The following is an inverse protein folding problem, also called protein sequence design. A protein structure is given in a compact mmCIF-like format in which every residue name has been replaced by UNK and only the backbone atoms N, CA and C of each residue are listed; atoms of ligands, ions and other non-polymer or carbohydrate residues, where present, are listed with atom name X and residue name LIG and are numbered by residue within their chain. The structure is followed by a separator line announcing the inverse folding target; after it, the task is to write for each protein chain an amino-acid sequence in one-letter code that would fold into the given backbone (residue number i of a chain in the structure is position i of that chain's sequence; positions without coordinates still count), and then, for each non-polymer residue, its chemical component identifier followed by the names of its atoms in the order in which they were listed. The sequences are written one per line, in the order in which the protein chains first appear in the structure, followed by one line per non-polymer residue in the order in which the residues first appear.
data_IF_559568059036
#
_entry.id   IF_559568059036
#
_cell.length_a   1.000
_cell.length_b   1.000
_cell.length_c   1.000
_cell.angle_alpha   90.00
_cell.angle_beta   90.00
_cell.angle_gamma   90.00
#
_symmetry.space_group_name_H-M   'P 1'
#
loop_
_entity.id
_entity.type
_entity.pdbx_description
1 polymer ?
#
# COMPACT_ATOMS: atom_id res chain seq x y z
N UNK A 1 43.57 70.79 7.10
CA UNK A 1 42.75 69.43 6.83
C UNK A 1 42.01 69.25 7.26
N UNK A 2 40.53 69.10 7.27
CA UNK A 2 39.57 68.45 7.50
C UNK A 2 38.71 67.14 6.68
N UNK A 3 39.07 65.81 7.84
CA UNK A 3 38.78 64.67 7.47
C UNK A 3 37.05 64.55 7.68
N UNK A 4 36.36 64.58 6.50
CA UNK A 4 35.20 63.58 5.99
C UNK A 4 34.75 62.19 6.60
N UNK A 5 33.47 62.24 7.49
CA UNK A 5 33.58 61.22 8.08
C UNK A 5 31.83 60.49 7.09
N UNK A 6 32.40 59.59 6.08
CA UNK A 6 31.08 58.92 5.80
C UNK A 6 30.61 57.79 6.48
N UNK A 7 29.51 58.11 7.01
CA UNK A 7 28.51 57.06 7.58
C UNK A 7 27.94 56.67 6.52
N UNK A 8 28.21 55.24 6.29
CA UNK A 8 27.56 53.59 5.73
C UNK A 8 26.17 53.79 6.52
N UNK A 9 24.82 54.19 5.80
CA UNK A 9 23.82 53.39 6.38
C UNK A 9 23.53 51.86 6.25
N UNK A 10 23.76 51.13 7.26
CA UNK A 10 23.67 49.69 7.48
C UNK A 10 22.20 49.34 7.36
N UNK A 11 21.55 49.34 5.82
CA UNK A 11 20.74 48.38 5.58
C UNK A 11 20.35 47.06 6.06
N UNK A 12 19.19 46.75 6.78
CA UNK A 12 18.67 45.80 7.62
C UNK A 12 18.21 45.48 6.68
N UNK A 13 18.17 44.28 6.01
CA UNK A 13 17.64 43.17 5.34
C UNK A 13 16.41 42.43 6.22
N UNK A 14 15.76 42.59 6.21
CA UNK A 14 14.66 42.44 7.54
C UNK A 14 14.14 40.95 6.02
N UNK A 15 15.01 39.67 6.40
CA UNK A 15 14.47 38.37 5.46
C UNK A 15 13.21 38.36 6.39
N UNK A 16 12.33 38.50 5.15
CA UNK A 16 10.82 37.83 5.60
C UNK A 16 11.05 36.22 5.40
N UNK A 17 11.60 36.00 6.48
CA UNK A 17 10.97 34.31 6.31
C UNK A 17 9.65 34.16 6.46
N UNK A 18 8.77 33.75 5.59
CA UNK A 18 7.87 32.93 5.52
C UNK A 18 7.93 31.98 6.31
N UNK A 19 7.41 32.05 7.53
CA UNK A 19 7.01 31.24 8.44
C UNK A 19 6.38 30.07 7.84
N UNK A 20 6.75 28.99 7.11
CA UNK A 20 6.31 27.57 7.16
C UNK A 20 5.44 27.42 8.28
N UNK A 21 4.31 27.51 8.34
CA UNK A 21 3.52 27.24 9.31
C UNK A 21 3.57 25.44 9.39
N UNK A 22 4.42 24.76 9.92
CA UNK A 22 4.30 23.27 10.61
C UNK A 22 3.08 23.33 11.24
N UNK A 23 1.56 23.82 11.00
CA UNK A 23 0.39 23.42 11.77
C UNK A 23 0.42 22.02 11.34
N UNK A 24 0.50 21.48 12.14
CA UNK A 24 0.26 20.04 12.61
C UNK A 24 -1.18 19.45 11.73
N UNK A 25 -1.21 19.45 10.98
CA UNK A 25 -2.41 18.92 10.70
C UNK A 25 -3.07 18.33 11.31
N UNK A 26 -4.25 18.35 12.61
CA UNK A 26 -4.95 17.14 13.33
C UNK A 26 -5.45 16.11 12.42
N UNK A 27 -5.13 14.84 12.66
CA UNK A 27 -5.46 13.76 12.30
C UNK A 27 -7.03 13.50 12.18
N UNK A 28 -7.78 13.36 11.32
CA UNK A 28 -9.18 12.76 11.76
C UNK A 28 -9.71 12.30 12.84
N UNK A 29 -10.72 12.23 13.12
CA UNK A 29 -11.25 11.37 14.17
C UNK A 29 -11.22 9.91 13.43
N UNK A 30 -10.99 8.83 14.45
CA UNK A 30 -11.02 7.49 13.76
C UNK A 30 -12.65 6.98 13.54
N UNK A 31 -12.56 6.64 12.37
CA UNK A 31 -13.47 5.92 11.67
C UNK A 31 -13.78 5.04 11.30
N UNK A 32 -14.91 4.19 12.16
CA UNK A 32 -15.20 2.76 11.43
C UNK A 32 -15.95 2.06 10.27
N UNK A 33 -15.85 2.03 9.30
CA UNK A 33 -16.79 1.54 8.21
C UNK A 33 -17.42 0.37 8.80
N UNK A 34 -17.33 -0.11 9.43
CA UNK A 34 -18.12 -1.47 10.11
C UNK A 34 -17.93 -3.01 8.95
N UNK A 35 -16.71 -2.88 8.33
CA UNK A 35 -16.58 -3.89 7.81
C UNK A 35 -15.48 -4.61 8.89
N UNK A 36 -15.79 -6.20 8.64
CA UNK A 36 -14.50 -6.80 9.34
C UNK A 36 -13.27 -6.82 8.89
N UNK A 37 -12.47 -6.37 8.83
CA UNK A 37 -11.21 -6.81 8.24
C UNK A 37 -10.25 -8.00 8.45
N UNK A 38 -11.23 -8.79 9.60
CA UNK A 38 -10.86 -10.16 9.55
C UNK A 38 -11.47 -11.47 8.81
N UNK A 39 -12.27 -10.55 8.13
CA UNK A 39 -12.81 -11.38 7.11
C UNK A 39 -12.25 -12.00 5.82
N UNK A 40 -12.33 -13.17 5.42
CA UNK A 40 -11.95 -13.78 3.91
C UNK A 40 -13.17 -14.02 3.09
N UNK A 41 -12.66 -13.71 2.11
CA UNK A 41 -13.49 -14.54 0.32
C UNK A 41 -13.42 -15.46 0.14
N UNK A 42 -14.29 -16.55 -0.19
CA UNK A 42 -14.32 -17.91 -0.83
C UNK A 42 -14.11 -17.02 -2.63
N UNK A 43 -13.10 -17.31 -3.22
CA UNK A 43 -12.90 -17.07 -4.58
C UNK A 43 -13.32 -18.70 -5.66
N UNK A 44 -14.14 -18.89 -6.10
CA UNK A 44 -14.16 -20.47 -6.78
C UNK A 44 -13.51 -20.41 -7.57
N UNK A 45 -13.15 -21.46 -8.15
CA UNK A 45 -12.63 -22.44 -9.70
C UNK A 45 -12.84 -21.77 -10.43
N UNK A 46 -12.21 -21.69 -11.65
CA UNK A 46 -12.79 -21.85 -13.01
C UNK A 46 -12.59 -20.53 -13.71
N UNK A 47 -13.45 -20.62 -15.12
CA UNK A 47 -12.29 -19.39 -16.17
C UNK A 47 -13.27 -17.62 -15.48
N UNK A 48 -12.35 -17.06 -15.68
CA UNK A 48 -12.42 -15.64 -15.79
C UNK A 48 -12.01 -14.83 -16.87
N UNK A 49 -12.40 -13.94 -17.52
CA UNK A 49 -12.24 -12.49 -18.31
C UNK A 49 -11.05 -11.88 -17.84
N UNK A 50 -9.97 -12.23 -18.02
CA UNK A 50 -8.02 -11.60 -17.56
C UNK A 50 -7.78 -10.03 -18.71
N UNK A 51 -7.22 -9.25 -18.08
CA UNK A 51 -6.49 -8.22 -19.47
C UNK A 51 -7.31 -7.25 -19.55
N UNK A 52 -7.00 -6.60 -20.58
CA UNK A 52 -7.93 -5.30 -21.21
C UNK A 52 -9.15 -5.96 -22.46
N UNK A 53 -8.29 -7.13 -22.53
CA UNK A 53 -8.80 -7.81 -23.90
C UNK A 53 -9.79 -8.86 -23.18
N UNK A 54 -9.90 -8.95 -22.29
CA UNK A 54 -11.15 -10.21 -21.49
C UNK A 54 -10.66 -11.51 -21.90
N UNK A 55 -9.02 -12.01 -22.49
CA UNK A 55 -8.65 -13.26 -22.33
C UNK A 55 -9.14 -14.31 -21.69
N UNK A 56 -9.83 -15.20 -21.55
CA UNK A 56 -9.95 -15.91 -20.61
C UNK A 56 -8.99 -16.83 -20.17
N UNK A 57 -8.87 -17.03 -19.19
CA UNK A 57 -7.81 -17.51 -17.87
C UNK A 57 -8.92 -18.22 -17.36
N UNK A 58 -8.56 -20.13 -17.02
CA UNK A 58 -8.76 -20.46 -15.73
C UNK A 58 -7.68 -20.96 -14.93
N UNK A 59 -8.63 -20.53 -13.70
CA UNK A 59 -8.27 -20.77 -12.78
C UNK A 59 -8.41 -22.23 -11.80
N UNK A 60 -8.13 -23.11 -12.06
CA UNK A 60 -8.65 -24.35 -11.82
C UNK A 60 -8.56 -25.20 -10.50
N UNK A 61 -8.61 -23.74 -9.34
CA UNK A 61 -8.73 -24.52 -7.92
C UNK A 61 -9.16 -23.33 -6.91
N UNK A 62 -9.96 -23.35 -6.06
CA UNK A 62 -10.25 -22.37 -5.06
C UNK A 62 -9.33 -21.80 -4.06
N UNK A 63 -9.66 -20.28 -3.66
CA UNK A 63 -8.27 -19.94 -2.96
C UNK A 63 -9.80 -18.44 -1.64
N UNK A 64 -8.63 -18.29 -0.55
CA UNK A 64 -9.82 -17.44 -0.33
C UNK A 64 -8.51 -16.06 0.09
N UNK A 65 -9.45 -15.13 0.06
CA UNK A 65 -8.14 -13.45 0.31
C UNK A 65 -9.27 -12.87 0.80
N UNK A 66 -8.04 -12.30 1.75
CA UNK A 66 -8.89 -10.71 2.49
C UNK A 66 -9.69 -9.96 2.58
N UNK A 67 -10.39 -9.87 2.81
CA UNK A 67 -12.22 -8.84 2.28
C UNK A 67 -11.21 -7.66 2.04
N UNK A 68 -9.97 -7.14 3.16
CA UNK A 68 -9.60 -5.78 2.92
C UNK A 68 -8.08 -5.68 2.85
N UNK A 69 -7.55 -4.83 2.88
CA UNK A 69 -6.24 -4.67 2.67
C UNK A 69 -5.66 -4.75 4.69
N UNK A 70 -4.35 -5.59 4.30
CA UNK A 70 -4.00 -5.39 5.78
C UNK A 70 -3.68 -4.21 6.48
N UNK A 71 -4.38 -4.05 7.58
CA UNK A 71 -4.35 -2.52 8.31
C UNK A 71 -3.20 -2.30 8.91
N UNK A 72 -3.01 -1.09 9.61
CA UNK A 72 -1.71 -0.98 10.29
C UNK A 72 -1.90 -1.70 11.87
N UNK A 73 -3.07 -1.67 12.36
CA UNK A 73 -3.60 -2.70 13.46
C UNK A 73 -2.57 -3.67 13.29
N UNK A 74 -3.17 -4.67 11.94
CA UNK A 74 -2.98 -5.86 11.74
C UNK A 74 -0.77 -6.00 12.38
N UNK A 75 -0.89 -5.17 11.11
CA UNK A 75 0.87 -5.52 10.81
C UNK A 75 1.22 -5.04 12.47
N UNK A 76 1.65 -3.88 13.16
CA UNK A 76 1.48 -3.82 14.40
C UNK A 76 1.39 -4.61 15.68
N UNK A 77 0.67 -6.03 15.04
CA UNK A 77 0.53 -6.86 15.96
C UNK A 77 1.80 -7.87 15.56
N UNK A 78 1.52 -7.98 14.28
CA UNK A 78 2.37 -9.22 13.39
C UNK A 78 4.29 -8.45 14.07
N UNK A 79 4.64 -7.03 13.60
CA UNK A 79 5.59 -6.33 14.29
C UNK A 79 6.21 -7.10 15.46
N UNK A 80 5.10 -6.65 16.60
CA UNK A 80 4.58 -7.07 17.78
C UNK A 80 5.65 -8.78 18.07
N UNK A 81 4.58 -9.47 17.65
CA UNK A 81 4.72 -11.14 17.99
C UNK A 81 6.03 -11.20 17.40
N UNK A 82 6.67 -11.21 16.06
CA UNK A 82 7.28 -11.81 15.52
C UNK A 82 9.30 -10.87 16.23
N UNK A 83 9.40 -9.33 16.62
CA UNK A 83 9.77 -9.14 17.83
C UNK A 83 10.14 -9.82 18.57
N UNK A 84 9.17 -9.98 19.41
CA UNK A 84 9.19 -11.13 20.73
C UNK A 84 9.79 -12.34 20.07
N UNK A 85 9.53 -12.97 19.24
CA UNK A 85 10.29 -14.50 18.54
C UNK A 85 11.66 -14.71 18.40
N UNK A 86 11.85 -12.81 17.85
CA UNK A 86 13.16 -12.70 17.38
C UNK A 86 13.26 -13.01 15.87
N UNK A 87 11.91 -12.93 15.22
CA UNK A 87 11.92 -14.01 13.99
C UNK A 87 12.29 -11.99 12.80
N UNK A 88 12.05 -10.89 13.40
CA UNK A 88 12.45 -9.79 13.01
C UNK A 88 13.50 -9.03 14.38
N UNK A 89 14.05 -8.31 13.71
CA UNK A 89 14.74 -7.17 14.28
C UNK A 89 14.01 -5.69 14.17
N UNK A 90 14.75 -4.52 15.02
CA UNK A 90 14.99 -3.11 14.39
C UNK A 90 15.87 -2.20 14.81
N UNK A 91 16.62 -2.03 13.81
CA UNK A 91 17.84 -0.98 13.78
C UNK A 91 17.84 -0.56 12.24
N UNK A 92 19.40 -0.36 12.10
CA UNK A 92 19.82 0.04 11.02
C UNK A 92 20.00 -1.07 10.24
N UNK A 93 19.74 -1.12 8.89
CA UNK A 93 20.00 -2.29 7.54
C UNK A 93 20.29 -1.31 6.44
N UNK A 94 21.48 -2.41 5.70
CA UNK A 94 21.41 -1.99 4.46
C UNK A 94 20.66 -2.43 3.43
N UNK A 95 19.87 -1.23 2.92
CA UNK A 95 19.27 -1.78 1.36
C UNK A 95 20.02 -1.55 0.18
N UNK A 96 19.86 -2.20 -0.87
CA UNK A 96 20.15 -2.26 -1.76
C UNK A 96 19.41 -2.09 -3.02
N UNK A 97 19.31 -0.94 -3.97
CA UNK A 97 18.56 -0.57 -4.82
C UNK A 97 19.26 0.08 -5.94
N UNK A 98 18.87 -0.40 -7.26
CA UNK A 98 19.67 -0.09 -8.26
C UNK A 98 21.03 0.25 -8.13
N UNK A 99 22.06 -0.39 -7.90
CA UNK A 99 23.12 -0.49 -7.39
C UNK A 99 23.40 0.16 -6.60
N UNK A 100 22.79 1.18 -5.26
CA UNK A 100 23.06 2.14 -4.74
C UNK A 100 22.73 1.49 -3.41
N UNK A 101 23.72 1.39 -2.46
CA UNK A 101 23.59 0.97 -0.95
C UNK A 101 23.15 2.57 -0.15
N UNK A 102 21.96 1.91 0.95
CA UNK A 102 21.53 2.81 1.52
C UNK A 102 21.23 2.34 3.16
N UNK A 103 21.28 3.02 3.89
CA UNK A 103 21.40 2.42 5.24
C UNK A 103 19.33 3.29 5.87
N UNK A 104 18.67 2.56 5.94
CA UNK A 104 17.94 2.99 6.33
C UNK A 104 16.75 2.24 8.12
N UNK A 105 16.68 3.24 8.64
CA UNK A 105 16.43 2.87 10.14
C UNK A 105 14.73 2.02 10.20
N UNK A 106 15.01 0.83 10.42
CA UNK A 106 13.44 -0.06 10.33
C UNK A 106 13.35 -1.32 10.84
N UNK A 107 12.37 -1.61 10.93
CA UNK A 107 12.27 -3.49 10.98
C UNK A 107 12.42 -4.39 9.76
N UNK A 108 13.62 -5.39 10.40
CA UNK A 108 13.81 -5.96 9.15
C UNK A 108 13.48 -7.56 9.87
N UNK A 109 13.43 -8.58 8.95
CA UNK A 109 13.89 -9.86 9.28
C UNK A 109 14.47 -10.50 8.36
N UNK A 110 14.94 -11.99 7.76
CA UNK A 110 15.78 -13.13 7.38
C UNK A 110 14.54 -13.19 6.22
N UNK A 111 15.35 -13.01 4.65
CA UNK A 111 14.30 -14.04 3.72
C UNK A 111 15.15 -15.02 3.63
N UNK A 112 15.00 -16.06 3.12
CA UNK A 112 15.30 -17.27 2.63
C UNK A 112 16.55 -17.16 0.99
N UNK A 113 16.20 -16.00 0.48
CA UNK A 113 16.66 -15.75 -1.01
C UNK A 113 15.70 -16.25 -2.45
N UNK A 114 16.00 -15.97 -2.86
CA UNK A 114 14.60 -16.18 -4.21
C UNK A 114 16.12 -16.25 -5.52
N UNK A 115 15.93 -18.08 -6.11
CA UNK A 115 16.86 -18.12 -7.23
C UNK A 115 16.10 -17.75 -8.77
N UNK A 116 16.83 -16.56 -9.04
CA UNK A 116 16.03 -15.80 -10.03
C UNK A 116 16.59 -16.50 -11.32
N UNK A 117 15.93 -17.34 -12.30
CA UNK A 117 16.29 -17.60 -13.66
C UNK A 117 16.03 -16.86 -14.69
N UNK A 118 16.05 -15.78 -14.28
CA UNK A 118 15.99 -14.24 -15.13
C UNK A 118 16.49 -13.86 -16.79
N UNK A 119 16.95 -12.76 -16.97
CA UNK A 119 18.04 -12.11 -18.04
C UNK A 119 19.54 -12.28 -17.05
N UNK A 120 20.81 -12.83 -18.19
CA UNK A 120 21.96 -12.78 -17.78
C UNK A 120 22.53 -11.29 -17.04
N UNK A 121 21.84 -10.57 -16.92
CA UNK A 121 21.70 -9.03 -16.33
C UNK A 121 21.57 -8.97 -15.13
N UNK A 122 20.58 -9.72 -14.65
CA UNK A 122 19.65 -9.49 -12.97
C UNK A 122 20.32 -10.63 -12.17
N UNK A 123 20.69 -9.93 -10.72
CA UNK A 123 20.90 -10.68 -10.15
C UNK A 123 19.94 -11.74 -9.16
N UNK A 124 19.75 -12.84 -8.37
CA UNK A 124 19.30 -13.48 -7.91
C UNK A 124 18.97 -12.34 -6.65
N UNK A 125 17.75 -12.67 -5.65
CA UNK A 125 17.75 -12.04 -4.60
C UNK A 125 18.37 -12.74 -3.81
N UNK A 126 19.35 -12.48 -3.31
CA UNK A 126 20.24 -13.05 -1.63
C UNK A 126 19.19 -13.12 -0.64
N UNK A 127 19.88 -13.96 -0.35
CA UNK A 127 19.20 -14.33 1.27
C UNK A 127 19.76 -13.61 1.95
N UNK A 128 19.30 -12.96 3.10
CA UNK A 128 19.35 -12.54 4.19
C UNK A 128 18.21 -11.71 4.91
N UNK A 129 19.09 -10.42 5.17
CA UNK A 129 18.12 -9.46 6.04
C UNK A 129 17.65 -8.77 5.21
N UNK A 130 16.09 -8.40 5.29
CA UNK A 130 15.40 -7.78 4.50
C UNK A 130 14.51 -6.32 5.15
N UNK A 131 14.54 -5.29 4.67
CA UNK A 131 13.90 -4.40 5.42
C UNK A 131 12.21 -4.27 5.38
N UNK A 132 11.44 -4.70 6.18
CA UNK A 132 10.15 -5.20 5.95
C UNK A 132 9.27 -3.92 5.72
N UNK A 133 9.54 -2.77 6.94
CA UNK A 133 8.95 -1.67 7.28
C UNK A 133 9.85 -0.62 7.63
N UNK A 134 10.34 0.97 7.22
CA UNK A 134 11.24 1.60 7.49
C UNK A 134 10.42 2.44 8.80
N UNK A 135 11.40 2.68 10.07
CA UNK A 135 10.80 3.26 11.24
C UNK A 135 11.56 4.72 11.30
N UNK A 136 11.86 5.53 10.48
CA UNK A 136 12.59 6.44 9.71
C UNK A 136 11.96 7.99 10.47
N UNK A 137 10.82 7.86 11.08
CA UNK A 137 9.85 9.62 11.00
C UNK A 137 9.29 10.08 9.94
N UNK A 138 9.43 8.99 9.04
CA UNK A 138 8.77 9.44 7.65
C UNK A 138 7.81 8.86 6.77
N UNK A 139 6.72 9.53 7.44
CA UNK A 139 4.86 8.79 7.21
C UNK A 139 4.87 7.50 7.91
N UNK A 140 5.70 6.73 8.97
CA UNK A 140 5.10 6.13 9.85
C UNK A 140 3.80 5.99 10.87
N UNK A 141 3.42 5.05 10.36
CA UNK A 141 1.72 5.28 11.12
C UNK A 141 1.69 3.84 12.04
N UNK A 142 2.93 3.03 11.98
CA UNK A 142 3.38 2.31 13.45
C UNK A 142 4.58 2.84 13.98
N UNK A 143 4.40 2.77 15.38
CA UNK A 143 5.22 3.64 16.18
C UNK A 143 6.15 2.20 16.91
N UNK A 144 7.36 2.51 17.30
CA UNK A 144 8.19 2.09 18.38
C UNK A 144 8.59 2.38 19.21
N UNK A 145 8.62 1.64 20.33
CA UNK A 145 9.02 2.80 21.79
C UNK A 145 10.45 2.04 22.21
N UNK A 146 10.72 1.28 21.77
CA UNK A 146 12.13 0.38 21.95
C UNK A 146 11.85 -1.24 22.49
N UNK A 147 10.59 -1.26 22.23
CA UNK A 147 10.03 -2.14 23.27
C UNK A 147 8.41 -3.12 22.60
N UNK A 148 7.67 -1.82 22.05
CA UNK A 148 6.33 -2.29 21.71
C UNK A 148 6.11 -1.31 20.56
N UNK A 149 5.30 -2.08 19.71
CA UNK A 149 4.56 -1.33 18.44
C UNK A 149 3.34 -1.31 18.38
N UNK A 150 3.11 0.25 18.08
CA UNK A 150 1.52 0.12 18.36
C UNK A 150 1.51 1.54 16.99
N UNK A 151 -0.01 0.97 16.46
CA UNK A 151 -0.77 1.74 15.50
C UNK A 151 -1.00 3.00 15.87
N UNK A 152 -0.88 4.02 15.33
CA UNK A 152 -1.21 5.21 15.75
C UNK A 152 -2.79 5.43 15.53
N UNK A 153 -3.25 5.58 17.01
CA UNK A 153 -4.64 5.47 17.06
C UNK A 153 -5.75 5.75 15.75
N UNK A 154 -5.59 6.20 15.45
CA UNK A 154 -6.78 7.26 14.37
C UNK A 154 -6.74 6.65 13.26
N UNK A 155 -5.18 5.96 12.58
CA UNK A 155 -5.10 5.39 11.84
C UNK A 155 -4.82 3.82 11.66
N UNK A 156 -5.75 3.35 12.59
CA UNK A 156 -5.25 1.48 13.08
C UNK A 156 -5.87 0.88 12.31
N UNK A 157 -6.91 1.18 11.41
CA UNK A 157 -7.96 0.49 10.82
C UNK A 157 -7.74 1.31 8.86
N UNK A 158 -6.66 2.05 8.84
CA UNK A 158 -5.79 2.49 7.90
C UNK A 158 -5.55 1.23 6.82
N UNK A 159 -4.90 1.10 5.94
CA UNK A 159 -4.31 0.26 5.32
C UNK A 159 -2.40 0.38 5.87
N UNK A 160 -1.77 -0.51 5.81
CA UNK A 160 -0.64 -0.55 6.01
C UNK A 160 0.32 0.03 4.82
N UNK A 161 1.25 0.78 5.38
CA UNK A 161 1.99 1.27 3.82
C UNK A 161 3.30 1.28 4.31
N UNK A 162 4.12 1.97 3.34
CA UNK A 162 5.51 1.74 3.57
C UNK A 162 6.43 0.67 3.45
N UNK A 163 5.15 -0.27 3.55
CA UNK A 163 5.78 -2.04 3.50
C UNK A 163 6.56 -2.58 1.82
N UNK A 164 8.03 -2.92 2.23
CA UNK A 164 8.43 -3.54 1.42
C UNK A 164 7.70 -4.51 0.73
N UNK A 165 7.84 -5.47 -0.29
CA UNK A 165 7.60 -6.63 -0.63
C UNK A 165 7.97 -7.60 -0.01
N UNK A 166 9.06 -7.67 0.44
CA UNK A 166 9.78 -8.39 1.89
C UNK A 166 8.92 -8.22 3.21
N UNK A 167 8.35 -7.05 3.41
CA UNK A 167 7.57 -7.71 4.92
C UNK A 167 5.95 -7.82 4.39
N UNK A 168 5.63 -7.74 3.37
CA UNK A 168 4.22 -8.15 2.98
C UNK A 168 4.43 -9.59 2.75
N UNK A 169 5.01 -10.17 2.21
CA UNK A 169 5.28 -11.73 2.56
C UNK A 169 5.86 -11.99 3.61
N UNK A 170 6.46 -11.52 3.79
CA UNK A 170 7.22 -12.15 5.58
C UNK A 170 5.60 -11.91 6.71
N UNK A 171 4.71 -11.13 6.48
CA UNK A 171 3.19 -10.99 7.60
C UNK A 171 3.01 -11.97 7.15
N UNK A 172 2.45 -12.39 5.36
CA UNK A 172 1.37 -13.38 4.96
C UNK A 172 1.97 -15.30 5.10
N UNK A 173 3.31 -15.00 5.58
CA UNK A 173 3.77 -16.35 5.48
C UNK A 173 3.66 -16.90 7.01
N UNK A 174 4.27 -15.50 8.05
CA UNK A 174 3.99 -15.49 9.52
C UNK A 174 2.72 -16.32 9.88
N UNK A 175 1.39 -15.93 9.18
CA UNK A 175 0.13 -16.90 9.96
C UNK A 175 0.04 -17.84 8.92
N UNK A 176 0.51 -18.39 7.67
CA UNK A 176 0.56 -19.53 7.36
C UNK A 176 0.05 -19.31 6.08
N UNK A 177 0.31 -18.01 5.44
CA UNK A 177 -0.83 -17.63 4.03
C UNK A 177 0.33 -16.89 3.06
N UNK A 178 0.06 -16.64 2.37
CA UNK A 178 0.85 -16.28 0.84
C UNK A 178 0.16 -15.09 0.26
N UNK A 179 0.96 -14.32 -0.29
CA UNK A 179 0.42 -12.88 -1.15
C UNK A 179 -0.33 -13.67 -2.15
N UNK A 180 -1.49 -13.16 -2.67
CA UNK A 180 -2.46 -13.57 -4.01
C UNK A 180 -1.44 -13.39 -5.10
N UNK A 181 -1.02 -14.44 -5.55
CA UNK A 181 -0.92 -14.22 -7.56
C UNK A 181 -1.68 -13.36 -8.44
N UNK A 182 -0.77 -12.69 -9.22
CA UNK A 182 -1.43 -11.45 -9.98
C UNK A 182 -2.89 -11.53 -10.57
N UNK A 183 -2.86 -13.24 -11.20
CA UNK A 183 -4.03 -13.54 -11.82
C UNK A 183 -5.36 -13.55 -10.71
N UNK A 184 -4.84 -14.16 -9.44
CA UNK A 184 -5.75 -14.32 -8.42
C UNK A 184 -5.90 -12.78 -8.01
N UNK A 185 -5.63 -12.15 -7.75
CA UNK A 185 -5.77 -10.74 -7.36
C UNK A 185 -6.60 -10.13 -8.71
N UNK A 186 -6.20 -10.23 -9.48
CA UNK A 186 -7.69 -9.42 -10.78
C UNK A 186 -9.15 -10.43 -10.75
N UNK A 187 -8.89 -11.76 -10.76
CA UNK A 187 -10.02 -12.59 -10.33
C UNK A 187 -10.98 -12.06 -9.32
N UNK A 188 -10.13 -12.05 -8.66
CA UNK A 188 -10.72 -11.52 -6.94
C UNK A 188 -11.74 -10.56 -7.44
N UNK A 189 -10.76 -9.13 -8.32
CA UNK A 189 -11.15 -7.77 -8.07
C UNK A 189 -12.49 -8.00 -8.87
N UNK A 190 -12.44 -8.57 -10.37
CA UNK A 190 -13.41 -8.76 -11.38
C UNK A 190 -14.09 -9.30 -11.25
N UNK A 191 -14.31 -10.11 -10.64
CA UNK A 191 -15.16 -12.09 -11.21
C UNK A 191 -14.92 -12.44 -12.35
N UNK A 192 -16.67 -13.03 -12.50
CA UNK A 192 -16.57 -13.87 -13.92
C UNK A 192 -17.39 -13.26 -14.93
N UNK A 193 -18.24 -12.03 -14.67
CA UNK A 193 -19.35 -11.75 -14.90
C UNK A 193 -19.33 -10.60 -16.46
N UNK A 194 -19.76 -10.31 -17.58
CA UNK A 194 -19.50 -10.05 -18.42
C UNK A 194 -21.09 -8.99 -18.61
N UNK A 195 -20.69 -7.88 -19.16
CA UNK A 195 -21.44 -6.54 -19.05
C UNK A 195 -20.99 -6.33 -20.52
N UNK A 196 -22.23 -6.12 -21.50
CA UNK A 196 -22.22 -6.08 -22.92
C UNK A 196 -20.84 -6.55 -23.61
N UNK A 197 -21.08 -8.09 -23.08
CA UNK A 197 -19.74 -8.43 -23.66
C UNK A 197 -18.13 -8.66 -22.98
N UNK A 198 -18.81 -7.59 -22.19
CA UNK A 198 -16.60 -7.34 -21.60
C UNK A 198 -16.64 -7.68 -20.49
N UNK A 199 -15.87 -7.96 -19.67
CA UNK A 199 -15.53 -8.03 -17.91
C UNK A 199 -15.43 -6.43 -17.64
N UNK A 200 -15.51 -6.32 -16.06
CA UNK A 200 -15.29 -5.37 -15.75
C UNK A 200 -14.43 -4.50 -15.76
N UNK A 201 -14.23 -2.88 -15.76
CA UNK A 201 -13.50 -2.45 -15.45
C UNK A 201 -13.00 -1.53 -14.49
N UNK A 202 -14.28 -2.12 -13.53
CA UNK A 202 -13.54 -1.70 -12.17
C UNK A 202 -14.60 -2.87 -11.32
N UNK A 203 -14.26 -3.35 -9.91
CA UNK A 203 -14.50 -4.11 -9.20
C UNK A 203 -16.36 -4.02 -8.84
N UNK A 204 -17.00 -3.05 -9.14
CA UNK A 204 -18.41 -2.39 -8.98
C UNK A 204 -19.03 -2.63 -10.31
N UNK A 205 -18.38 -2.38 -11.68
CA UNK A 205 -19.16 -2.06 -12.69
C UNK A 205 -17.67 -1.44 -13.33
N UNK A 206 -18.49 -0.68 -14.57
CA UNK A 206 -17.94 0.28 -15.75
C UNK A 206 -17.86 1.47 -15.86
N UNK A 207 -18.62 2.32 -14.40
CA UNK A 207 -18.28 3.53 -14.40
C UNK A 207 -18.10 3.65 -13.03
N UNK A 208 -16.89 4.85 -13.12
CA UNK A 208 -16.19 6.00 -11.64
C UNK A 208 -17.06 7.49 -11.74
N UNK A 209 -17.55 7.48 -10.21
CA UNK A 209 -17.89 8.31 -9.74
C UNK A 209 -16.68 8.63 -8.57
N UNK A 210 -16.92 9.73 -8.41
CA UNK A 210 -15.77 10.20 -7.13
C UNK A 210 -15.78 10.06 -5.79
N UNK A 211 -16.75 9.39 -5.46
CA UNK A 211 -17.39 8.71 -4.42
C UNK A 211 -17.02 7.19 -4.43
N UNK A 212 -16.48 6.59 -5.52
CA UNK A 212 -16.67 4.97 -5.64
C UNK A 212 -14.97 4.56 -4.71
N UNK A 213 -13.99 5.31 -4.84
CA UNK A 213 -12.85 5.01 -4.60
C UNK A 213 -12.23 6.31 -3.99
N UNK A 214 -10.73 5.85 -3.12
CA UNK A 214 -9.84 6.52 -2.54
C UNK A 214 -8.56 6.95 -4.23
N UNK A 215 -8.94 8.22 -4.42
CA UNK A 215 -8.16 8.19 -5.77
C UNK A 215 -7.80 9.92 -5.78
N UNK A 216 -6.84 10.05 -6.77
CA UNK A 216 -6.86 11.30 -6.91
C UNK A 216 -7.66 12.23 -6.97
N UNK A 217 -9.21 11.91 -7.58
CA UNK A 217 -10.36 12.47 -7.61
C UNK A 217 -11.38 12.14 -6.54
N UNK A 218 -10.84 11.60 -6.01
CA UNK A 218 -12.45 11.70 -4.72
C UNK A 218 -12.31 12.14 -3.83
N UNK A 219 -11.74 13.24 -3.77
CA UNK A 219 -11.96 14.68 -2.81
C UNK A 219 -12.65 14.09 -1.60
N UNK A 220 -11.99 13.11 -0.75
CA UNK A 220 -12.49 12.99 0.17
C UNK A 220 -11.73 13.29 1.91
N UNK A 221 -12.31 12.80 2.86
CA UNK A 221 -12.02 13.15 4.06
C UNK A 221 -10.57 13.36 4.42
N UNK A 222 -9.97 12.77 3.96
CA UNK A 222 -8.17 12.05 4.29
C UNK A 222 -7.39 12.86 2.92
N UNK A 223 -8.16 13.56 2.00
CA UNK A 223 -7.26 13.96 0.69
C UNK A 223 -6.25 14.80 1.34
N UNK A 224 -7.01 15.98 2.56
CA UNK A 224 -6.12 17.00 3.29
C UNK A 224 -4.98 16.14 3.82
N UNK A 225 -4.93 14.71 4.22
CA UNK A 225 -3.41 14.41 4.58
C UNK A 225 -2.53 13.95 3.65
N UNK A 226 -2.32 13.92 2.93
CA UNK A 226 -1.48 14.31 1.52
C UNK A 226 -0.42 14.53 1.86
N UNK A 227 0.74 13.78 1.82
CA UNK A 227 2.09 14.30 2.18
C UNK A 227 3.13 13.19 3.13
N UNK A 228 2.82 13.65 4.18
CA UNK A 228 4.20 12.60 5.17
C UNK A 228 3.43 11.11 5.68
N UNK A 229 1.76 11.52 5.74
CA UNK A 229 0.53 10.40 6.57
C UNK A 229 0.35 9.54 5.12
N UNK A 230 0.48 10.33 3.97
CA UNK A 230 -0.34 10.16 2.84
C UNK A 230 -2.02 10.16 2.84
N UNK A 231 -2.66 9.73 2.06
CA UNK A 231 -4.40 9.91 2.09
C UNK A 231 -5.00 8.95 1.79
N UNK A 232 -4.30 8.15 2.41
CA UNK A 232 -5.46 6.44 2.42
C UNK A 232 -6.37 6.70 3.62
N UNK A 233 -7.56 5.83 3.09
CA UNK A 233 -8.70 6.03 4.09
C UNK A 233 -9.07 4.48 4.87
N UNK A 234 -10.17 4.84 5.67
CA UNK A 234 -10.36 3.45 6.38
C UNK A 234 -10.55 2.08 5.66
N UNK A 235 -9.86 1.05 6.00
CA UNK A 235 -10.25 -0.16 4.73
C UNK A 235 -11.57 -0.40 4.92
N UNK A 236 -12.24 -0.34 3.54
CA UNK A 236 -13.74 -1.14 3.49
C UNK A 236 -14.71 0.53 3.53
N UNK A 237 -14.21 2.08 3.58
CA UNK A 237 -14.66 3.22 4.01
C UNK A 237 -15.85 2.84 2.47
N UNK A 238 -15.47 2.79 1.69
CA UNK A 238 -16.33 3.04 0.17
C UNK A 238 -17.43 1.51 0.50
N UNK A 239 -18.07 2.05 1.13
CA UNK A 239 -19.16 0.86 1.17
C UNK A 239 -20.72 1.32 1.52
N UNK A 240 -21.03 2.27 0.60
CA UNK A 240 -22.33 2.74 0.50
C UNK A 240 -22.46 3.88 1.77
N UNK A 241 -21.81 3.44 2.90
CA UNK A 241 -22.10 4.56 4.32
C UNK A 241 -21.99 5.73 3.72
N UNK A 242 -22.32 6.97 4.96
CA UNK A 242 -21.76 8.35 5.14
C UNK A 242 -20.98 8.57 6.31
N UNK A 243 -19.92 9.17 6.35
CA UNK A 243 -19.10 9.36 7.33
C UNK A 243 -18.84 10.86 7.27
N UNK A 244 -19.06 11.35 8.70
CA UNK A 244 -18.39 12.83 8.42
C UNK A 244 -19.54 14.00 7.12
N UNK A 245 -20.35 13.38 6.76
CA UNK A 245 -21.14 14.18 5.62
C UNK A 245 -20.54 13.40 4.42
N UNK A 246 -19.60 13.19 4.27
CA UNK A 246 -18.94 11.96 2.82
C UNK A 246 -19.94 11.00 2.89
N UNK A 247 -20.53 11.18 1.41
CA UNK A 247 -21.22 9.84 1.24
C UNK A 247 -20.37 9.17 -0.04
N UNK A 248 -20.16 7.51 0.67
CA UNK A 248 -19.45 6.94 -0.38
C UNK A 248 -20.59 5.93 -1.08
N UNK A 249 -20.15 5.75 -2.51
CA UNK A 249 -20.83 4.45 -2.90
C UNK A 249 -20.17 3.21 -2.32
N UNK A 250 -20.93 1.98 -3.12
CA UNK A 250 -20.11 0.71 -2.64
C UNK A 250 -19.30 0.38 -3.20
N UNK A 251 -18.12 0.01 -2.94
CA UNK A 251 -16.93 -0.89 -4.30
C UNK A 251 -16.85 -2.10 -4.54
N UNK A 252 -17.68 -2.44 -3.67
CA UNK A 252 -17.33 -4.11 -3.11
C UNK A 252 -17.74 -4.90 -4.62
N UNK A 253 -16.22 -5.92 -4.54
CA UNK A 253 -15.51 -6.46 -6.06
C UNK A 253 -17.56 -7.70 -5.74
N UNK A 254 -17.61 -8.40 -6.87
CA UNK A 254 -18.25 -9.34 -6.87
C UNK A 254 -18.45 -10.44 -6.09
N UNK A 255 -17.38 -10.64 -5.28
CA UNK A 255 -16.92 -11.35 -4.29
C UNK A 255 -17.02 -10.79 -2.70
N UNK A 256 -17.29 -9.59 -2.83
CA UNK A 256 -17.48 -8.75 -1.64
C UNK A 256 -16.07 -8.13 -1.09
N UNK A 257 -15.46 -7.96 -1.72
CA UNK A 257 -13.63 -7.57 -1.45
C UNK A 257 -13.60 -5.67 -1.88
N UNK A 258 -13.59 -5.37 -1.16
CA UNK A 258 -13.14 -3.85 -0.41
C UNK A 258 -11.79 -3.29 -1.28
N UNK A 259 -11.18 -2.14 -1.75
CA UNK A 259 -10.41 -1.85 -1.94
C UNK A 259 -9.41 -2.30 -3.09
N UNK A 260 -10.35 -3.26 -3.80
CA UNK A 260 -9.45 -3.48 -5.11
C UNK A 260 -9.32 -2.62 -6.37
N UNK A 261 -9.74 -1.22 -5.87
CA UNK A 261 -9.53 -0.30 -7.07
C UNK A 261 -9.41 1.07 -6.23
N UNK A 262 -8.07 2.00 -5.78
CA UNK A 262 -7.49 2.95 -5.20
C UNK A 262 -7.19 2.36 -3.93
N UNK A 263 -7.30 3.94 -2.84
CA UNK A 263 -6.47 4.07 -1.68
C UNK A 263 -5.39 3.44 -1.53
N UNK A 264 -4.58 2.06 -1.71
CA UNK A 264 -3.19 1.77 -1.89
C UNK A 264 -2.54 0.67 -2.91
N UNK A 265 -1.80 0.98 -3.75
CA UNK A 265 -1.52 -0.12 -4.74
C UNK A 265 -0.95 -1.53 -3.73
N UNK A 266 -1.56 -2.80 -4.22
CA UNK A 266 -1.06 -3.81 -3.62
C UNK A 266 -0.39 -4.71 -4.16
N UNK A 267 0.67 -5.08 -3.60
CA UNK A 267 1.81 -6.37 -3.44
C UNK A 267 1.33 -7.52 -3.72
N UNK A 268 1.50 -7.91 -5.06
CA UNK A 268 1.34 -9.77 -5.42
C UNK A 268 2.76 -10.74 -5.10
N UNK A 269 2.23 -11.74 -5.18
CA UNK A 269 3.01 -12.65 -4.85
C UNK A 269 4.49 -12.97 -6.43
N UNK A 270 3.64 -13.18 -7.48
CA UNK A 270 4.51 -13.21 -8.87
C UNK A 270 5.63 -12.45 -9.29
N UNK A 271 6.27 -12.66 -9.84
CA UNK A 271 7.60 -12.10 -10.51
C UNK A 271 7.01 -11.47 -11.11
N UNK A 272 7.34 -10.15 -12.10
CA UNK A 272 7.04 -10.02 -13.56
C UNK A 272 8.18 -10.76 -14.15
N UNK A 273 7.91 -11.22 -15.21
CA UNK A 273 8.13 -11.97 -16.32
C UNK A 273 9.64 -11.78 -16.60
N UNK A 274 10.43 -12.89 -16.20
CA UNK A 274 12.03 -12.56 -16.43
C UNK A 274 12.86 -11.34 -15.86
N UNK A 275 12.28 -10.83 -14.66
CA UNK A 275 12.34 -9.08 -14.16
C UNK A 275 12.33 -9.48 -12.44
N UNK A 276 13.20 -9.16 -11.77
CA UNK A 276 13.09 -8.97 -10.26
C UNK A 276 11.93 -8.61 -9.43
N UNK A 277 11.28 -7.79 -10.26
CA UNK A 277 10.16 -6.54 -10.06
C UNK A 277 8.83 -7.63 -10.01
N UNK A 278 8.15 -7.25 -8.43
CA UNK A 278 6.98 -7.52 -8.00
C UNK A 278 5.47 -6.67 -8.48
N UNK A 279 5.01 -7.31 -9.32
CA UNK A 279 3.69 -6.62 -9.26
C UNK A 279 2.87 -5.67 -8.53
N UNK A 280 2.10 -4.90 -8.69
CA UNK A 280 1.25 -3.69 -7.94
C UNK A 280 0.05 -3.85 -8.84
N UNK A 281 -1.32 -4.09 -8.11
CA UNK A 281 -2.23 -3.80 -8.47
C UNK A 281 -2.99 -2.79 -7.71
N UNK A 282 -4.59 -2.23 -8.49
CA UNK A 282 -5.71 -1.70 -7.86
C UNK A 282 -5.23 -0.34 -7.78
N UNK A 283 -4.41 0.04 -7.74
CA UNK A 283 -4.10 2.04 -8.10
C UNK A 283 -4.19 2.26 -7.00
N UNK A 284 -3.67 3.62 -6.21
CA UNK A 284 -3.87 4.38 -5.32
C UNK A 284 -4.61 5.44 -5.06
N UNK A 285 -4.71 6.26 -4.14
CA UNK A 285 -5.04 7.32 -3.93
C UNK A 285 -4.39 8.78 -4.58
N UNK A 286 -3.18 8.30 -4.82
CA UNK A 286 -2.23 9.39 -6.06
C UNK A 286 -2.94 8.82 -7.50
N UNK A 287 -3.02 7.36 -8.09
CA UNK A 287 -3.45 7.69 -8.97
C UNK A 287 -4.69 7.83 -9.81
N UNK A 288 -4.33 8.03 -11.21
CA UNK A 288 -5.52 8.68 -12.12
C UNK A 288 -6.88 7.33 -12.18
N UNK A 289 -8.55 7.30 -12.70
CA UNK A 289 -8.95 6.68 -12.98
C UNK A 289 -8.20 5.09 -14.35
N UNK A 290 -7.45 5.66 -14.79
CA UNK A 290 -6.63 4.25 -16.06
C UNK A 290 -6.06 3.43 -15.08
N UNK A 291 -5.47 4.07 -13.94
CA UNK A 291 -4.74 3.01 -13.35
C UNK A 291 -5.27 2.17 -11.89
N UNK A 292 -7.39 2.54 -11.82
CA UNK A 292 -8.06 1.53 -11.00
C UNK A 292 -8.32 0.47 -11.96
N UNK A 293 -8.58 0.41 -13.14
CA UNK A 293 -8.71 -0.70 -13.79
C UNK A 293 -8.48 -2.08 -13.25
N UNK A 294 -9.56 -2.87 -13.18
CA UNK A 294 -8.88 -4.05 -12.90
C UNK A 294 -7.68 -4.89 -13.36
N UNK A 295 -7.32 -4.54 -14.62
CA UNK A 295 -6.61 -5.78 -15.44
C UNK A 295 -5.12 -4.26 -15.58
N UNK A 296 -5.51 -3.21 -14.91
CA UNK A 296 -3.88 -2.61 -14.69
C UNK A 296 -2.94 -2.96 -13.55
N UNK A 297 -1.66 -3.21 -14.88
CA UNK A 297 -0.83 -3.26 -14.04
C UNK A 297 0.34 -2.54 -13.52
N UNK A 298 1.06 -2.62 -12.77
CA UNK A 298 2.20 -1.77 -12.21
C UNK A 298 2.96 -2.38 -11.52
N UNK A 299 4.42 -2.12 -10.96
CA UNK A 299 5.77 -3.24 -11.08
C UNK A 299 6.98 -2.62 -10.10
N UNK A 300 7.35 -2.66 -8.91
CA UNK A 300 8.41 -2.39 -8.14
C UNK A 300 9.23 -3.34 -7.76
N UNK A 301 11.07 -3.18 -7.66
CA UNK A 301 11.56 -4.05 -6.94
C UNK A 301 11.35 -4.50 -5.64
N UNK A 302 11.34 -5.30 -4.65
CA UNK A 302 10.84 -5.75 -3.80
C UNK A 302 11.41 -5.16 -2.56
N UNK A 303 12.27 -4.39 -2.61
CA UNK A 303 13.02 -3.21 -1.21
C UNK A 303 12.33 -2.43 -1.80
N UNK A 304 11.06 -1.94 -2.83
CA UNK A 304 9.91 -0.55 -2.78
C UNK A 304 9.21 -0.36 -1.67
N UNK A 305 9.45 0.70 -0.94
CA UNK A 305 8.05 1.06 -0.11
C UNK A 305 7.89 2.55 -0.70
N UNK A 306 6.39 2.33 -0.46
CA UNK A 306 5.75 3.79 -0.71
C UNK A 306 4.67 4.19 0.04
N UNK A 307 4.50 5.33 0.65
CA UNK A 307 2.99 5.64 1.15
C UNK A 307 1.85 5.46 0.62
N UNK A 308 1.89 4.66 -0.91
CA UNK A 308 0.04 4.74 -1.45
C UNK A 308 0.85 2.96 -1.68
N UNK A 309 1.80 2.34 -1.54
CA UNK A 309 1.80 0.83 -1.31
C UNK A 309 1.48 0.40 -0.32
N UNK A 310 0.69 -0.83 0.17
CA UNK A 310 0.38 -1.49 0.93
C UNK A 310 -0.07 -3.36 -0.05
N UNK A 311 -0.98 -4.23 0.70
CA UNK A 311 -1.28 -5.42 0.62
C UNK A 311 -2.19 -5.76 0.92
N UNK A 312 -2.73 -7.23 0.30
CA UNK A 312 -3.98 -8.32 1.29
C UNK A 312 -2.81 -9.67 0.98
N UNK A 313 -3.70 -10.23 2.09
CA UNK A 313 -2.84 -11.87 2.06
C UNK A 313 -3.96 -12.98 1.51
N UNK A 314 -3.82 -13.96 0.54
CA UNK A 314 -4.52 -15.57 0.11
C UNK A 314 -3.98 -16.69 0.55
N UNK A 315 -5.08 -17.59 0.39
CA UNK A 315 -4.66 -18.70 1.52
C UNK A 315 -5.67 -19.44 0.36
N UNK A 316 -4.88 -21.08 0.85
CA UNK A 316 -5.80 -21.82 0.06
C UNK A 316 -6.57 -22.95 1.09
#
# INVERSE_FOLDING_TARGET
MKRSLFIIPLIFLTACGSAFDSGTKKLPEYIDPGVDFESWSNIPAGDFPSGQNDHLVDLDYEYQIMVTDVTNQQFAQYLQEAYATGEIEVGDIEVVENEKISTQYGAYGHYPGDPFDGYEHEDPIEAGDKLQIPMDGQGERILFDGKTFKAIPELRNHPVTMVSWFGADAYCAYYGWRLPTELEWEKAARGTELIDGRGLAFPWGNELESNHANYYSSHDLFEKLVGKLGGTTPVGLYNGGTYQGFKTKDQASPYGLYDMAGNVWQWTGDDYPKQHYRYLRGGSFYSYEVDLRVWKRNSAGPTYFAPDVGFRCARD
#
